data_IF_542497839608
#
_entry.id   IF_542497839608
#
_cell.length_a   1.000
_cell.length_b   1.000
_cell.length_c   1.000
_cell.angle_alpha   90.00
_cell.angle_beta   90.00
_cell.angle_gamma   90.00
#
_symmetry.space_group_name_H-M   'P 1'
#
loop_
_entity.id
_entity.type
_entity.pdbx_description
1 polymer ?
#
# COMPACT_ATOMS: atom_id res chain seq x y z
N UNK A 1 -14.34 2.75 -36.87
CA UNK A 1 -12.70 2.44 -37.65
C UNK A 1 -11.74 3.17 -37.20
N UNK A 2 -10.98 3.49 -35.91
CA UNK A 2 -10.12 4.10 -35.50
C UNK A 2 -9.10 4.02 -36.16
N UNK A 3 -8.76 4.55 -37.48
CA UNK A 3 -7.17 4.43 -37.93
C UNK A 3 -6.15 5.08 -37.55
N UNK A 4 -5.14 5.45 -36.04
CA UNK A 4 -4.21 6.53 -35.68
C UNK A 4 -3.14 5.21 -36.12
N UNK A 5 -2.81 5.42 -37.56
CA UNK A 5 -1.31 5.51 -37.91
C UNK A 5 -0.68 6.42 -37.55
N UNK A 6 0.59 6.22 -37.32
CA UNK A 6 1.42 7.50 -37.19
C UNK A 6 1.81 7.72 -38.41
N UNK A 7 2.54 9.48 -38.40
CA UNK A 7 2.07 10.35 -39.55
C UNK A 7 2.78 9.46 -40.96
N UNK A 8 3.45 9.10 -40.49
CA UNK A 8 4.73 8.14 -41.53
C UNK A 8 4.01 6.52 -41.77
N UNK A 9 2.77 6.60 -41.56
CA UNK A 9 2.07 5.22 -42.44
C UNK A 9 2.56 3.85 -41.53
N UNK A 10 3.30 4.15 -40.06
CA UNK A 10 3.56 2.64 -39.45
C UNK A 10 2.70 2.24 -38.65
N UNK A 11 2.26 1.02 -38.95
CA UNK A 11 1.09 -0.03 -38.41
C UNK A 11 1.58 -0.54 -36.95
N UNK A 12 2.92 -1.23 -36.89
CA UNK A 12 3.41 -2.03 -36.07
C UNK A 12 4.97 -1.35 -35.78
N UNK A 13 5.56 -1.97 -34.16
CA UNK A 13 6.49 -1.44 -33.77
C UNK A 13 6.98 -2.84 -33.43
N UNK A 14 8.51 -3.24 -33.95
CA UNK A 14 9.47 -4.72 -33.42
C UNK A 14 9.67 -4.27 -32.17
N UNK A 15 9.30 -5.30 -31.26
CA UNK A 15 10.39 -4.90 -29.97
C UNK A 15 10.86 -6.30 -29.68
N UNK A 16 12.02 -6.09 -29.20
CA UNK A 16 13.01 -7.55 -28.33
C UNK A 16 12.11 -7.95 -27.50
N UNK A 17 11.60 -9.45 -27.12
CA UNK A 17 10.73 -9.79 -26.23
C UNK A 17 11.29 -8.98 -24.61
N UNK A 18 12.34 -9.03 -24.26
CA UNK A 18 13.25 -8.42 -22.98
C UNK A 18 12.50 -6.83 -23.24
N UNK A 19 13.02 -6.42 -24.22
CA UNK A 19 12.24 -4.45 -23.98
C UNK A 19 10.97 -4.60 -24.34
N UNK A 20 9.89 -5.42 -24.71
CA UNK A 20 8.50 -4.97 -24.94
C UNK A 20 8.09 -5.62 -23.48
N UNK A 21 8.92 -6.37 -22.92
CA UNK A 21 8.27 -6.71 -21.41
C UNK A 21 8.61 -5.74 -20.49
N UNK A 22 9.82 -4.72 -20.71
CA UNK A 22 10.09 -3.90 -19.80
C UNK A 22 9.75 -2.62 -19.78
N UNK A 23 8.87 -2.14 -21.22
CA UNK A 23 8.21 -1.17 -21.31
C UNK A 23 7.02 -1.57 -20.53
N UNK A 24 6.31 -2.25 -20.90
CA UNK A 24 4.92 -2.93 -19.82
C UNK A 24 5.38 -3.00 -18.38
N UNK A 25 6.74 -3.44 -18.00
CA UNK A 25 6.92 -3.41 -16.60
C UNK A 25 6.81 -1.87 -16.37
N UNK A 26 7.33 -0.79 -16.93
CA UNK A 26 7.60 0.43 -16.41
C UNK A 26 6.26 1.38 -15.98
N UNK A 27 4.80 0.69 -17.06
CA UNK A 27 4.00 0.95 -16.70
C UNK A 27 3.08 0.79 -15.39
N UNK A 28 3.62 -0.26 -14.65
CA UNK A 28 3.27 -0.77 -13.59
C UNK A 28 4.04 0.33 -12.70
N UNK A 29 3.16 0.82 -11.65
CA UNK A 29 3.76 1.56 -10.18
C UNK A 29 4.19 1.15 -9.55
N UNK A 30 4.62 1.75 -8.22
CA UNK A 30 5.85 0.71 -7.68
C UNK A 30 4.47 0.64 -6.30
N UNK A 31 5.21 -0.69 -5.71
CA UNK A 31 4.02 -1.08 -5.02
C UNK A 31 4.29 -0.39 -3.76
N UNK A 32 2.87 -0.30 -2.93
CA UNK A 32 2.62 0.68 -1.52
C UNK A 32 2.56 2.01 -1.79
N UNK A 33 2.27 2.71 -3.16
CA UNK A 33 2.12 3.74 -3.63
C UNK A 33 0.23 4.08 -3.87
N UNK A 34 -0.41 4.56 -2.68
CA UNK A 34 -1.50 4.74 -3.77
C UNK A 34 -1.79 5.85 -4.81
N UNK A 35 -2.07 4.63 -5.84
CA UNK A 35 -2.59 5.25 -7.06
C UNK A 35 -3.29 6.27 -7.63
N UNK A 36 -4.86 5.98 -6.19
CA UNK A 36 -6.30 6.09 -6.60
C UNK A 36 -5.93 7.51 -5.83
N UNK A 37 -5.43 8.63 -6.19
CA UNK A 37 -5.85 9.62 -5.66
C UNK A 37 -7.83 10.46 -6.61
N UNK A 38 -8.66 10.44 -5.56
CA UNK A 38 -9.37 11.03 -5.83
C UNK A 38 -9.43 12.22 -5.53
N UNK A 39 -9.80 12.81 -7.06
CA UNK A 39 -9.93 14.56 -6.82
C UNK A 39 -11.34 15.17 -7.10
N UNK A 40 -11.52 16.67 -7.14
CA UNK A 40 -12.75 16.93 -7.56
C UNK A 40 -13.91 16.85 -6.71
N UNK A 41 -15.15 16.83 -6.47
CA UNK A 41 -16.24 16.42 -6.47
C UNK A 41 -16.93 14.75 -5.60
N UNK A 42 -15.68 13.96 -6.13
CA UNK A 42 -16.39 12.43 -5.61
C UNK A 42 -15.23 12.59 -4.36
N UNK A 43 -14.21 13.13 -4.24
CA UNK A 43 -12.83 12.89 -3.35
C UNK A 43 -13.62 12.95 -2.05
N UNK A 44 -12.63 11.69 -1.28
CA UNK A 44 -13.34 11.57 -0.16
C UNK A 44 -13.62 12.64 1.22
N UNK A 45 -12.63 13.58 0.89
CA UNK A 45 -12.84 14.49 2.06
C UNK A 45 -13.52 15.92 1.28
N UNK A 46 -13.99 15.93 0.08
CA UNK A 46 -14.46 17.14 -0.83
C UNK A 46 -16.44 17.47 0.07
N UNK A 47 -16.25 19.00 0.22
CA UNK A 47 -18.09 19.38 1.20
C UNK A 47 -18.90 18.55 0.33
N UNK A 48 -18.96 18.44 -1.26
CA UNK A 48 -19.99 18.05 -2.23
C UNK A 48 -20.20 16.84 -2.06
N UNK A 49 -19.54 15.71 -1.72
CA UNK A 49 -19.28 14.35 -1.64
C UNK A 49 -20.70 14.07 -1.14
N UNK A 50 -20.95 14.45 0.29
CA UNK A 50 -22.02 14.06 0.71
C UNK A 50 -23.28 14.24 -0.16
N UNK A 51 -23.74 15.47 -0.70
CA UNK A 51 -24.81 15.78 -1.73
C UNK A 51 -24.79 14.91 -3.04
N UNK A 52 -23.46 14.81 -3.69
CA UNK A 52 -23.83 13.54 -4.91
C UNK A 52 -23.57 12.30 -4.91
N UNK A 53 -22.77 11.54 -3.53
CA UNK A 53 -22.93 10.05 -3.44
C UNK A 53 -24.67 9.87 -3.12
N UNK A 54 -25.36 8.82 -3.97
CA UNK A 54 -26.36 8.25 -3.25
C UNK A 54 -26.54 7.48 -2.11
N UNK A 55 -24.83 6.85 -1.79
CA UNK A 55 -25.33 6.10 -0.05
C UNK A 55 -24.46 7.25 0.80
N UNK A 56 -24.76 8.34 0.78
CA UNK A 56 -24.77 9.43 1.62
C UNK A 56 -23.20 9.36 2.54
N UNK A 57 -22.35 8.26 1.70
CA UNK A 57 -20.83 8.06 2.50
C UNK A 57 -20.22 9.07 2.24
N UNK A 58 -19.76 10.33 3.15
CA UNK A 58 -18.94 10.63 3.87
C UNK A 58 -19.50 11.85 4.73
N UNK A 59 -20.82 11.41 5.21
CA UNK A 59 -21.82 11.43 6.45
C UNK A 59 -21.02 10.61 7.29
N UNK A 60 -19.38 11.74 8.15
CA UNK A 60 -19.13 10.27 8.85
C UNK A 60 -20.61 9.88 9.58
N UNK A 61 -20.44 8.04 9.51
CA UNK A 61 -20.69 6.96 10.20
C UNK A 61 -20.34 7.71 11.88
N UNK A 62 -21.22 8.25 12.58
CA UNK A 62 -21.39 8.35 14.08
C UNK A 62 -20.94 7.09 14.20
N UNK A 63 -19.49 6.99 15.23
CA UNK A 63 -18.99 5.86 15.59
C UNK A 63 -19.66 5.65 16.45
N UNK A 64 -20.10 3.94 16.58
CA UNK A 64 -20.55 3.42 17.38
C UNK A 64 -19.77 3.53 18.83
N UNK A 65 -19.39 4.44 19.62
CA UNK A 65 -18.95 4.54 20.80
C UNK A 65 -18.49 3.00 21.29
N UNK A 66 -17.52 1.96 20.82
CA UNK A 66 -17.13 1.37 21.78
C UNK A 66 -16.28 2.25 22.71
N UNK A 67 -16.28 1.36 24.46
CA UNK A 67 -16.64 2.11 25.00
C UNK A 67 -14.60 2.70 25.83
N UNK A 68 -13.88 2.80 24.95
CA UNK A 68 -12.83 2.86 25.51
C UNK A 68 -11.68 4.30 24.19
N UNK A 69 -12.45 5.26 23.94
CA UNK A 69 -11.59 6.35 23.57
C UNK A 69 -12.31 7.88 24.08
N UNK A 70 -11.56 8.05 25.16
CA UNK A 70 -11.93 9.64 25.95
C UNK A 70 -12.47 11.01 24.65
N UNK A 71 -13.16 11.11 24.84
CA UNK A 71 -13.81 12.51 24.10
C UNK A 71 -13.37 13.17 23.00
N UNK A 72 -12.51 13.12 22.36
CA UNK A 72 -11.44 13.79 21.40
C UNK A 72 -12.35 13.70 19.79
N UNK A 73 -12.16 14.65 19.07
CA UNK A 73 -12.73 14.99 18.16
C UNK A 73 -12.22 13.91 17.10
N UNK A 74 -12.95 13.44 15.94
CA UNK A 74 -12.15 12.52 14.88
C UNK A 74 -10.76 13.54 14.24
N UNK A 75 -10.63 15.31 14.62
CA UNK A 75 -9.80 15.70 13.95
C UNK A 75 -8.68 15.70 15.20
N UNK A 76 -8.58 15.69 16.25
CA UNK A 76 -7.70 14.71 17.73
C UNK A 76 -7.35 13.94 17.29
N UNK A 77 -8.05 13.28 17.04
CA UNK A 77 -7.91 11.33 17.38
C UNK A 77 -6.92 11.16 15.69
N UNK A 78 -7.14 11.93 14.71
CA UNK A 78 -5.84 11.89 13.65
C UNK A 78 -4.91 12.75 14.20
N UNK A 79 -4.76 13.25 14.69
CA UNK A 79 -3.26 14.25 14.99
C UNK A 79 -2.75 13.55 16.15
N UNK A 80 -3.44 12.68 17.07
CA UNK A 80 -3.26 11.91 18.45
C UNK A 80 -2.83 10.72 17.56
N UNK A 81 -2.80 9.68 16.18
CA UNK A 81 -2.66 9.09 15.55
C UNK A 81 -0.58 8.60 15.31
N UNK A 82 -0.24 7.90 16.44
CA UNK A 82 1.55 7.37 15.95
C UNK A 82 1.56 6.92 14.61
N UNK A 83 2.78 7.34 14.15
CA UNK A 83 3.23 6.71 12.78
C UNK A 83 2.97 4.89 12.95
N UNK A 84 3.38 4.57 13.87
CA UNK A 84 3.12 2.78 13.86
C UNK A 84 1.51 2.74 13.79
N UNK A 85 0.73 3.24 13.78
CA UNK A 85 -0.50 2.98 13.84
C UNK A 85 -1.22 3.64 12.78
N UNK A 86 -0.59 4.27 11.82
CA UNK A 86 -0.89 4.59 10.47
C UNK A 86 -0.32 3.26 9.39
N UNK A 87 0.93 3.10 9.84
CA UNK A 87 1.16 1.56 8.98
C UNK A 87 0.51 0.47 9.18
N UNK A 88 -0.62 0.36 10.27
CA UNK A 88 -0.95 -0.47 10.77
C UNK A 88 -2.48 -0.35 9.81
N UNK A 89 -2.44 1.05 9.36
CA UNK A 89 -4.32 1.35 8.78
C UNK A 89 -4.22 1.60 7.54
N UNK A 90 -3.13 2.08 6.79
CA UNK A 90 -3.07 1.96 5.70
C UNK A 90 -2.54 0.92 4.94
N UNK A 91 -1.36 0.34 5.37
CA UNK A 91 -0.50 -0.96 5.18
C UNK A 91 -0.52 -1.82 5.57
N UNK A 92 -1.58 -2.46 6.46
CA UNK A 92 -1.48 -3.44 7.22
C UNK A 92 -0.46 -4.33 7.90
N UNK A 93 0.52 -3.21 7.98
CA UNK A 93 1.55 -3.61 8.81
C UNK A 93 1.44 -3.34 10.13
N UNK A 94 1.62 -4.14 10.94
CA UNK A 94 1.49 -3.74 12.55
C UNK A 94 3.18 -4.15 13.22
N UNK A 95 3.71 -3.30 13.69
CA UNK A 95 4.70 -3.12 14.22
C UNK A 95 4.61 -2.86 16.15
N UNK A 96 3.37 -2.55 16.32
CA UNK A 96 3.69 -2.78 17.76
C UNK A 96 2.98 -4.08 18.55
N UNK A 97 3.33 -4.88 17.60
CA UNK A 97 2.78 -6.30 18.34
C UNK A 97 3.89 -7.73 17.83
N UNK A 98 4.39 -8.27 18.42
CA UNK A 98 5.15 -9.43 18.37
C UNK A 98 4.56 -10.22 17.73
N UNK A 99 4.86 -10.55 16.99
CA UNK A 99 4.29 -12.12 16.24
C UNK A 99 4.41 -13.44 16.56
N UNK A 100 5.27 -13.68 17.13
CA UNK A 100 5.94 -14.63 18.27
C UNK A 100 5.28 -14.71 19.74
N UNK A 101 5.00 -13.94 20.12
CA UNK A 101 4.66 -13.97 21.23
C UNK A 101 3.38 -12.91 22.02
N UNK A 102 2.99 -12.08 20.66
CA UNK A 102 1.94 -11.53 20.70
C UNK A 102 2.24 -9.78 21.65
N UNK A 103 3.47 -9.86 22.08
CA UNK A 103 3.27 -8.79 23.59
C UNK A 103 4.02 -7.43 22.51
N UNK A 104 3.77 -6.46 23.88
CA UNK A 104 3.47 -5.20 23.22
C UNK A 104 5.65 -4.68 22.35
N UNK A 105 5.74 -4.60 21.15
CA UNK A 105 6.71 -4.14 21.11
C UNK A 105 7.04 -2.13 20.56
N UNK A 106 7.80 -1.81 20.74
CA UNK A 106 8.26 -0.14 20.85
C UNK A 106 9.66 -0.09 19.82
N UNK A 107 9.55 1.21 18.72
CA UNK A 107 10.59 1.05 17.79
C UNK A 107 11.84 1.73 18.97
N UNK A 108 12.76 1.55 19.09
CA UNK A 108 13.88 2.05 19.46
C UNK A 108 14.68 2.98 19.04
N UNK A 109 15.00 2.44 17.67
CA UNK A 109 15.79 3.13 16.79
C UNK A 109 15.39 3.53 15.36
N UNK A 110 15.85 4.11 14.49
CA UNK A 110 15.71 3.94 12.74
C UNK A 110 17.06 3.97 12.35
N UNK A 111 17.74 3.19 11.39
CA UNK A 111 19.03 3.18 10.95
C UNK A 111 18.72 3.00 9.53
N UNK A 112 19.96 4.44 9.04
CA UNK A 112 19.26 4.58 7.61
C UNK A 112 20.89 4.44 7.04
N UNK A 113 21.93 4.22 7.75
CA UNK A 113 23.21 4.00 7.18
C UNK A 113 23.76 2.73 6.35
N UNK A 114 23.74 2.78 4.99
CA UNK A 114 23.47 1.38 4.02
C UNK A 114 24.92 0.93 4.79
N UNK A 115 25.93 0.98 5.01
CA UNK A 115 26.92 0.04 5.52
C UNK A 115 26.80 -0.27 7.07
N UNK A 116 25.86 0.17 7.71
CA UNK A 116 25.25 -0.51 9.04
C UNK A 116 24.49 -1.53 9.07
N UNK A 117 23.71 -0.78 7.74
CA UNK A 117 22.38 -2.04 7.61
C UNK A 117 22.82 -3.01 6.68
N UNK A 118 23.91 -3.27 6.15
CA UNK A 118 24.63 -4.81 5.49
C UNK A 118 25.40 -4.79 6.85
N UNK A 119 25.65 -4.46 7.71
CA UNK A 119 26.90 -5.30 8.71
C UNK A 119 25.92 -5.82 9.41
N UNK A 120 24.61 -5.68 9.90
CA UNK A 120 24.01 -5.69 10.97
C UNK A 120 23.07 -7.19 9.72
N UNK A 121 22.71 -6.97 9.06
CA UNK A 121 21.78 -7.94 7.89
C UNK A 121 22.40 -9.17 7.55
N UNK A 122 24.03 -9.06 7.50
CA UNK A 122 25.21 -10.43 7.50
C UNK A 122 25.13 -10.89 8.97
N UNK A 123 25.45 -10.10 9.76
CA UNK A 123 25.23 -11.11 11.36
C UNK A 123 23.86 -11.88 11.34
N UNK A 124 22.63 -11.22 11.02
CA UNK A 124 21.67 -11.56 11.35
C UNK A 124 21.10 -13.25 10.31
N UNK A 125 22.02 -12.56 9.23
CA UNK A 125 21.53 -14.01 8.45
C UNK A 125 22.32 -15.05 8.82
N UNK A 126 23.30 -15.02 9.45
CA UNK A 126 23.92 -16.25 9.72
C UNK A 126 23.29 -16.95 11.59
N UNK A 127 22.29 -16.12 11.72
CA UNK A 127 21.07 -16.52 12.94
C UNK A 127 20.16 -16.86 12.28
N UNK A 128 19.87 -18.24 12.72
CA UNK A 128 18.62 -18.87 12.81
C UNK A 128 17.13 -18.31 13.18
N UNK A 129 17.14 -16.58 13.21
CA UNK A 129 15.92 -16.23 13.76
C UNK A 129 14.16 -16.34 12.98
N UNK A 130 14.08 -17.06 13.50
CA UNK A 130 12.32 -17.59 13.10
C UNK A 130 11.49 -16.29 13.31
N UNK A 131 10.78 -15.79 12.18
CA UNK A 131 10.34 -14.49 12.17
C UNK A 131 10.91 -12.74 11.79
N UNK A 132 12.23 -13.72 11.63
CA UNK A 132 12.70 -11.89 11.09
C UNK A 132 12.28 -11.47 9.65
N UNK A 133 12.08 -12.67 9.04
CA UNK A 133 11.72 -12.48 7.56
C UNK A 133 9.96 -12.64 7.34
N UNK A 134 8.74 -11.74 6.95
CA UNK A 134 8.06 -12.10 6.79
C UNK A 134 8.13 -13.14 5.48
N UNK A 135 7.10 -14.44 5.19
CA UNK A 135 7.24 -14.94 3.71
C UNK A 135 7.34 -14.14 2.76
N UNK A 136 8.53 -14.05 2.12
CA UNK A 136 8.13 -13.27 1.04
C UNK A 136 6.69 -13.38 -0.15
N UNK A 137 5.84 -12.80 -0.53
CA UNK A 137 4.91 -12.99 -1.16
C UNK A 137 4.71 -13.64 -2.42
N UNK A 138 5.05 -14.72 -2.62
CA UNK A 138 5.16 -15.59 -3.90
C UNK A 138 4.15 -14.47 -5.00
N UNK A 139 4.77 -14.28 -6.01
CA UNK A 139 3.46 -13.75 -7.07
C UNK A 139 2.25 -14.53 -7.31
N UNK A 140 1.28 -14.64 -7.16
CA UNK A 140 -0.18 -15.29 -7.28
C UNK A 140 -0.29 -15.87 -8.10
N UNK A 141 -0.63 -16.96 -8.09
CA UNK A 141 -0.53 -18.20 -8.89
C UNK A 141 -1.81 -17.81 -9.94
N UNK A 142 -1.59 -18.23 -10.97
CA UNK A 142 -2.48 -18.26 -12.02
C UNK A 142 -3.10 -19.30 -12.09
N UNK A 143 -4.10 -19.56 -11.33
CA UNK A 143 -5.21 -20.15 -11.42
C UNK A 143 -6.10 -20.37 -12.40
N UNK A 144 -5.48 -21.27 -13.83
CA UNK A 144 -6.08 -21.72 -14.91
C UNK A 144 -7.38 -21.65 -15.13
N UNK A 145 -7.74 -20.19 -16.03
CA UNK A 145 -9.33 -20.58 -16.09
C UNK A 145 -9.43 -21.40 -17.59
N UNK A 146 -9.43 -22.74 -17.12
CA UNK A 146 -10.03 -23.58 -18.51
C UNK A 146 -11.75 -24.02 -18.22
N UNK A 147 -12.55 -23.00 -18.75
CA UNK A 147 -13.59 -23.14 -19.23
C UNK A 147 -13.44 -23.33 -20.54
N UNK A 148 -14.30 -24.71 -20.45
CA UNK A 148 -14.75 -25.77 -21.40
C UNK A 148 -13.68 -26.13 -22.63
#
# INVERSE_FOLDING_TARGET
MLANFYRDGTTHVIFEPLDFIARLAALVPPPRLNLTRFHGVFAPNSPYRVRITPARRGRGTKPTKSAQTEDRTPAEQRSAMRWAQRLKRVFKVDVETCPNCGGTVKVIASIEDPPVIERILKHLAGKDLPGLWPESRAPPVEQGRLLH
#
